data_IF_013808403206
#
_entry.id   IF_013808403206
#
_cell.length_a   1.000
_cell.length_b   1.000
_cell.length_c   1.000
_cell.angle_alpha   90.00
_cell.angle_beta   90.00
_cell.angle_gamma   90.00
#
_symmetry.space_group_name_H-M   'P 1'
#
loop_
_entity.id
_entity.type
_entity.pdbx_description
1 polymer ?
#
# COMPACT_ATOMS: atom_id res chain seq x y z
N UNK A 1 16.02 3.96 -8.58
CA UNK A 1 14.66 4.58 -9.06
C UNK A 1 15.14 5.51 -9.53
N UNK A 2 13.98 5.86 -11.31
CA UNK A 2 14.10 7.27 -11.10
C UNK A 2 12.63 8.07 -10.81
N UNK A 3 13.66 9.73 -10.22
CA UNK A 3 12.56 10.01 -9.78
C UNK A 3 11.56 10.49 -10.98
N UNK A 4 10.54 10.97 -10.46
CA UNK A 4 9.04 11.70 -11.18
C UNK A 4 9.63 13.13 -11.21
N UNK A 5 9.10 13.84 -11.94
CA UNK A 5 9.25 15.28 -12.56
C UNK A 5 8.16 16.04 -11.69
N UNK A 6 8.10 16.68 -10.61
CA UNK A 6 7.49 17.82 -10.67
C UNK A 6 7.12 18.96 -11.33
N UNK A 7 5.99 19.58 -11.49
CA UNK A 7 6.22 20.58 -12.59
C UNK A 7 4.73 21.50 -11.69
N UNK A 8 5.14 22.86 -11.87
CA UNK A 8 3.93 23.70 -10.96
C UNK A 8 3.43 24.67 -12.80
N UNK A 9 2.32 24.34 -12.73
CA UNK A 9 1.53 25.07 -13.79
C UNK A 9 1.31 26.69 -13.30
N UNK A 10 1.02 27.63 -14.13
CA UNK A 10 0.77 28.70 -14.05
C UNK A 10 -0.12 29.33 -13.27
N UNK A 11 -1.28 27.82 -13.08
CA UNK A 11 -2.25 28.06 -12.46
C UNK A 11 -1.94 27.51 -11.01
N UNK A 12 -0.79 27.32 -10.65
CA UNK A 12 -0.55 26.83 -9.37
C UNK A 12 -1.08 25.30 -8.90
N UNK A 13 -1.31 24.73 -10.53
CA UNK A 13 -2.24 23.39 -10.14
C UNK A 13 -0.33 22.48 -10.40
N UNK A 14 0.20 21.43 -9.01
CA UNK A 14 1.31 20.87 -9.29
C UNK A 14 0.70 19.82 -9.84
N UNK A 15 1.36 18.80 -11.09
CA UNK A 15 1.73 17.58 -11.64
C UNK A 15 2.80 17.36 -11.32
N UNK A 16 2.74 16.36 -10.66
CA UNK A 16 4.02 15.08 -10.34
C UNK A 16 3.51 13.95 -12.05
N UNK A 17 4.76 13.97 -12.83
CA UNK A 17 4.96 12.83 -13.59
C UNK A 17 5.97 12.20 -13.19
N UNK A 18 5.34 11.04 -12.80
CA UNK A 18 6.12 9.62 -12.81
C UNK A 18 6.57 8.79 -13.58
N UNK A 19 8.19 8.24 -13.75
CA UNK A 19 8.18 7.39 -14.76
C UNK A 19 8.36 5.71 -13.95
N UNK A 20 7.27 5.09 -13.52
CA UNK A 20 7.47 3.82 -13.10
C UNK A 20 8.96 2.84 -14.07
N UNK A 21 9.34 2.14 -12.66
CA UNK A 21 10.26 0.83 -13.49
C UNK A 21 9.62 -0.33 -13.92
N UNK A 22 8.42 -0.09 -14.37
CA UNK A 22 7.58 -1.38 -14.37
C UNK A 22 6.61 -1.12 -15.46
N UNK A 23 7.40 -0.79 -16.36
CA UNK A 23 6.95 -0.06 -17.41
C UNK A 23 6.75 -1.17 -19.34
N UNK A 24 7.27 -2.31 -18.84
CA UNK A 24 7.27 -3.58 -19.60
C UNK A 24 5.78 -4.40 -19.86
N UNK A 25 4.89 -4.22 -19.29
CA UNK A 25 3.67 -5.15 -19.73
C UNK A 25 2.49 -4.16 -20.59
N UNK A 26 2.62 -4.23 -21.66
CA UNK A 26 2.16 -3.12 -22.90
C UNK A 26 0.43 -3.35 -22.45
N UNK A 27 -0.02 -3.47 -21.60
CA UNK A 27 -1.60 -3.85 -21.37
C UNK A 27 -2.02 -3.01 -19.75
N UNK A 28 -0.76 -2.27 -19.14
CA UNK A 28 -0.84 -2.09 -17.51
C UNK A 28 -0.75 -0.38 -18.20
N UNK A 29 -1.59 0.33 -17.39
CA UNK A 29 -1.30 1.72 -17.48
C UNK A 29 -1.05 2.26 -15.92
N UNK A 30 -0.46 2.87 -15.90
CA UNK A 30 0.42 3.70 -14.75
C UNK A 30 -0.61 4.89 -14.27
N UNK A 31 -1.00 4.42 -13.07
CA UNK A 31 -1.65 5.65 -12.31
C UNK A 31 -1.73 5.63 -11.04
N UNK A 32 -2.40 6.88 -10.30
CA UNK A 32 -2.55 6.50 -8.86
C UNK A 32 -4.48 6.63 -8.50
N UNK A 33 -4.29 5.08 -7.82
CA UNK A 33 -5.73 5.18 -7.28
C UNK A 33 -6.08 5.14 -5.76
N UNK A 34 -5.32 5.35 -5.47
CA UNK A 34 -5.28 5.05 -3.68
C UNK A 34 -5.71 6.69 -3.41
N UNK A 35 -5.89 7.28 -1.81
CA UNK A 35 -5.75 8.51 -1.45
C UNK A 35 -4.77 8.74 -0.95
N UNK A 36 -3.65 9.63 -1.18
CA UNK A 36 -2.72 10.47 -0.58
C UNK A 36 -3.02 10.38 0.71
N UNK A 37 -1.86 10.17 1.54
CA UNK A 37 -1.68 10.61 2.87
C UNK A 37 -0.92 12.39 3.26
N UNK A 38 -1.20 12.82 4.33
CA UNK A 38 -0.43 13.86 4.39
C UNK A 38 -0.27 14.05 5.68
N UNK A 39 0.78 14.93 6.47
CA UNK A 39 1.33 14.49 7.40
C UNK A 39 2.65 15.90 7.44
N UNK A 40 2.23 16.50 8.54
CA UNK A 40 3.33 18.05 8.68
C UNK A 40 4.15 18.23 7.30
N UNK A 41 3.73 18.49 6.24
CA UNK A 41 4.45 18.96 5.42
C UNK A 41 4.83 17.92 4.31
N UNK A 42 4.69 16.47 4.60
CA UNK A 42 4.96 15.21 3.97
C UNK A 42 3.70 14.74 3.15
N UNK A 43 3.71 14.28 2.33
CA UNK A 43 2.63 13.85 1.19
C UNK A 43 3.37 12.43 0.70
N UNK A 44 2.34 11.63 1.23
CA UNK A 44 2.55 9.55 1.14
C UNK A 44 1.64 9.58 0.45
N UNK A 45 1.85 8.90 -1.03
CA UNK A 45 1.10 8.11 -2.07
C UNK A 45 1.74 7.19 -2.97
N UNK A 46 0.83 5.69 -2.97
CA UNK A 46 1.44 4.87 -3.83
C UNK A 46 0.78 5.09 -5.09
N UNK A 47 1.91 3.91 -6.28
CA UNK A 47 1.14 3.95 -7.62
C UNK A 47 0.66 2.70 -7.62
N UNK A 48 0.23 2.45 -8.76
CA UNK A 48 0.14 0.95 -9.26
C UNK A 48 1.26 0.53 -10.03
N UNK A 49 2.46 1.29 -10.13
CA UNK A 49 3.54 0.80 -10.82
C UNK A 49 4.34 -0.29 -9.52
N UNK A 50 3.74 -0.11 -8.46
CA UNK A 50 4.35 -0.78 -6.96
C UNK A 50 5.43 0.27 -6.08
N UNK A 51 5.28 1.61 -6.39
CA UNK A 51 6.03 2.21 -5.77
C UNK A 51 5.40 3.10 -4.66
N UNK A 52 5.64 3.03 -3.42
CA UNK A 52 5.67 4.10 -2.36
C UNK A 52 6.55 5.49 -2.10
N UNK A 53 6.03 6.44 -2.12
CA UNK A 53 6.44 7.71 -2.16
C UNK A 53 6.39 8.71 -1.29
N UNK A 54 7.32 9.66 -0.65
CA UNK A 54 7.04 10.45 0.29
C UNK A 54 7.29 11.60 -0.87
N UNK A 55 6.90 12.89 -0.59
CA UNK A 55 6.96 13.99 -1.34
C UNK A 55 7.03 14.97 -0.37
N UNK A 56 8.19 15.78 -0.05
CA UNK A 56 8.17 17.01 0.84
C UNK A 56 6.97 18.34 -0.24
N UNK A 57 6.25 18.76 0.78
CA UNK A 57 5.33 19.67 -0.09
C UNK A 57 5.70 20.88 0.41
N UNK A 58 6.88 21.83 1.00
CA UNK A 58 7.60 22.65 1.11
C UNK A 58 8.64 22.79 -0.20
N UNK A 59 9.05 22.00 -0.68
CA UNK A 59 9.96 21.88 -1.46
C UNK A 59 9.72 21.15 -2.75
N UNK A 60 8.63 20.77 -2.77
CA UNK A 60 7.94 19.63 -3.96
C UNK A 60 9.05 18.67 -4.15
N UNK A 61 9.93 18.06 -3.61
CA UNK A 61 10.34 17.53 -3.92
C UNK A 61 10.87 16.17 -3.28
N UNK A 62 11.00 15.06 -3.83
CA UNK A 62 10.84 13.34 -3.68
C UNK A 62 11.81 13.67 -2.65
N UNK A 63 11.60 12.52 -1.27
CA UNK A 63 12.50 12.61 0.13
C UNK A 63 12.99 10.63 -0.56
N UNK A 64 12.11 10.14 -0.65
CA UNK A 64 12.30 8.69 -0.84
C UNK A 64 11.24 8.42 -1.37
N UNK A 65 11.37 6.39 -2.09
CA UNK A 65 10.92 5.47 -2.65
C UNK A 65 10.94 4.31 -2.03
N UNK A 66 9.91 4.20 -1.84
CA UNK A 66 10.22 1.87 -1.21
C UNK A 66 9.39 1.52 -2.36
N UNK A 67 9.87 0.61 -2.67
CA UNK A 67 8.91 -0.73 -3.86
C UNK A 67 8.08 -1.92 -2.92
N UNK A 68 7.02 -1.70 -3.43
CA UNK A 68 5.79 -1.99 -2.54
C UNK A 68 5.39 -3.04 -3.55
N UNK A 69 5.76 -3.37 -4.70
CA UNK A 69 5.78 -4.72 -5.82
C UNK A 69 4.98 -4.70 -6.47
N UNK A 70 3.86 -4.10 -5.94
CA UNK A 70 2.55 -4.62 -6.96
C UNK A 70 1.86 -3.05 -6.63
N UNK A 71 0.36 -3.48 -7.70
CA UNK A 71 -0.58 -1.84 -7.54
C UNK A 71 -1.21 -2.03 -6.35
N UNK A 72 -1.13 -0.42 -5.99
CA UNK A 72 -1.75 0.00 -4.63
C UNK A 72 -3.12 0.35 -5.24
N UNK A 73 -3.85 -0.34 -4.75
CA UNK A 73 -5.58 0.31 -4.17
C UNK A 73 -5.87 0.04 -2.74
N UNK A 74 -4.53 0.15 -1.91
CA UNK A 74 -4.96 0.76 -0.54
C UNK A 74 -4.16 1.60 0.00
N UNK A 75 -4.81 2.75 0.17
CA UNK A 75 -4.14 4.30 0.75
C UNK A 75 -3.69 4.05 1.79
N UNK A 76 -2.07 4.80 1.69
CA UNK A 76 -1.34 4.80 2.43
C UNK A 76 -1.88 5.34 4.48
N UNK A 77 -1.68 4.75 5.10
CA UNK A 77 -2.44 5.01 6.58
C UNK A 77 -1.68 4.92 7.35
N UNK A 78 -1.16 6.44 7.91
CA UNK A 78 -0.35 7.00 9.31
C UNK A 78 -0.97 6.75 10.41
N UNK A 79 0.16 6.35 11.63
CA UNK A 79 0.02 6.32 12.44
C UNK A 79 1.04 6.67 13.50
N UNK A 80 0.55 7.63 14.45
CA UNK A 80 1.97 7.99 15.22
C UNK A 80 2.33 7.32 16.60
N UNK A 81 3.21 6.37 16.88
CA UNK A 81 3.78 5.59 18.46
C UNK A 81 4.96 5.86 18.76
N UNK A 82 4.81 6.06 19.86
CA UNK A 82 5.75 6.74 20.70
C UNK A 82 6.27 8.23 19.79
N UNK A 83 5.89 8.98 19.72
CA UNK A 83 6.20 9.78 18.60
C UNK A 83 7.05 10.09 17.54
N UNK A 84 7.00 8.94 17.03
CA UNK A 84 7.46 8.04 15.89
C UNK A 84 6.25 8.63 15.15
N UNK A 85 6.25 8.81 13.18
CA UNK A 85 5.37 8.50 12.25
C UNK A 85 5.70 7.08 11.68
N UNK A 86 4.78 6.10 11.07
CA UNK A 86 4.90 4.86 10.29
C UNK A 86 3.74 5.45 9.54
N UNK A 87 3.97 4.46 8.35
CA UNK A 87 3.24 4.37 7.56
C UNK A 87 2.65 2.68 7.18
N UNK A 88 1.43 2.08 6.90
CA UNK A 88 0.98 0.90 6.87
C UNK A 88 0.34 1.20 5.89
N UNK A 89 0.72 0.10 4.61
CA UNK A 89 0.57 -0.24 3.06
C UNK A 89 0.67 -1.27 3.11
N UNK A 90 -0.49 -2.01 1.85
CA UNK A 90 -0.24 -3.02 1.22
C UNK A 90 -0.90 -3.22 -0.12
N UNK A 91 -0.87 -3.86 -0.75
CA UNK A 91 -0.96 -4.06 -2.24
C UNK A 91 -2.07 -5.18 -3.22
N UNK A 92 -2.90 -5.02 -3.91
CA UNK A 92 -3.49 -6.05 -4.80
C UNK A 92 -2.10 -6.85 -5.26
N UNK A 93 -2.86 -8.06 -5.66
CA UNK A 93 -1.96 -9.00 -6.09
C UNK A 93 -3.18 -8.79 -8.09
N UNK A 94 -1.81 -8.40 -8.55
CA UNK A 94 -2.39 -8.23 -9.94
C UNK A 94 -1.61 -9.21 -10.88
N UNK A 95 -2.50 -9.69 -11.56
CA UNK A 95 -1.56 -10.60 -12.91
C UNK A 95 -1.05 -9.19 -14.12
N UNK A 96 -0.22 -9.84 -14.12
CA UNK A 96 1.07 -8.72 -15.04
C UNK A 96 2.25 -8.62 -15.01
N UNK A 97 2.57 -7.86 -13.72
CA UNK A 97 3.77 -7.69 -13.06
C UNK A 97 4.80 -9.92 -12.99
N UNK A 98 3.80 -10.15 -12.13
CA UNK A 98 4.25 -11.76 -11.84
C UNK A 98 3.15 -12.63 -12.45
N UNK A 99 4.00 -13.63 -13.60
CA UNK A 99 2.95 -14.45 -14.18
C UNK A 99 2.57 -16.06 -13.82
N UNK A 100 2.44 -15.62 -12.31
CA UNK A 100 2.05 -16.75 -11.55
C UNK A 100 0.32 -16.29 -10.85
N UNK A 101 -0.47 -17.61 -11.06
CA UNK A 101 -1.77 -17.18 -10.42
C UNK A 101 -1.47 -16.78 -8.87
N UNK A 102 -0.64 -17.08 -8.15
CA UNK A 102 -0.20 -16.88 -6.83
C UNK A 102 0.50 -16.31 -6.54
N UNK A 103 0.86 -15.42 -5.51
CA UNK A 103 2.15 -14.88 -5.22
C UNK A 103 1.43 -14.43 -3.56
N UNK A 104 2.70 -13.65 -2.74
CA UNK A 104 2.61 -13.83 -1.46
C UNK A 104 2.53 -12.17 -1.65
N UNK A 105 1.53 -11.73 -0.88
CA UNK A 105 0.75 -10.42 -0.89
C UNK A 105 1.41 -9.76 0.85
N UNK A 106 2.17 -8.73 0.77
CA UNK A 106 3.10 -8.33 2.30
C UNK A 106 2.23 -7.21 2.50
N UNK A 107 1.71 -7.21 3.79
CA UNK A 107 1.13 -6.03 4.49
C UNK A 107 2.83 -5.00 5.17
N UNK A 108 2.81 -4.35 5.11
CA UNK A 108 4.39 -3.96 5.64
C UNK A 108 3.98 -2.46 6.87
N UNK A 109 4.66 -2.37 7.65
CA UNK A 109 4.96 -0.98 8.33
C UNK A 109 5.96 -0.66 7.83
N UNK A 110 6.19 0.53 7.64
CA UNK A 110 6.87 1.53 7.07
C UNK A 110 7.51 2.99 7.50
N UNK A 111 8.65 3.10 8.04
CA UNK A 111 9.25 4.41 8.62
C UNK A 111 8.98 5.18 7.63
N UNK A 112 8.20 6.64 8.29
CA UNK A 112 7.32 7.42 7.51
C UNK A 112 8.90 8.25 7.09
N UNK A 113 9.87 8.34 7.77
CA UNK A 113 11.05 9.53 7.66
C UNK A 113 11.57 9.36 6.86
N UNK A 114 12.06 7.70 5.93
CA UNK A 114 13.23 7.27 5.90
C UNK A 114 12.52 6.20 4.42
N UNK A 115 11.39 5.48 4.96
CA UNK A 115 11.28 4.64 3.64
C UNK A 115 11.47 3.31 4.60
N UNK A 116 12.07 2.91 5.57
CA UNK A 116 12.52 1.91 5.66
C UNK A 116 11.41 0.88 6.18
N UNK A 117 11.59 -0.25 5.68
CA UNK A 117 10.48 -1.46 6.74
C UNK A 117 10.95 -2.18 7.82
N UNK A 118 9.48 -1.87 8.23
CA UNK A 118 9.55 -1.78 10.10
C UNK A 118 10.08 -3.86 10.15
N UNK A 119 8.63 -3.98 9.91
CA UNK A 119 8.16 -5.34 9.26
C UNK A 119 7.44 -5.67 8.33
N UNK A 120 6.93 -6.89 7.89
CA UNK A 120 6.49 -7.13 6.94
C UNK A 120 5.76 -8.93 7.99
N UNK A 121 4.35 -8.80 6.83
CA UNK A 121 3.37 -9.69 7.46
C UNK A 121 2.81 -10.14 5.81
N UNK A 122 3.32 -11.53 5.28
CA UNK A 122 2.40 -11.68 4.18
C UNK A 122 1.30 -12.86 3.79
N UNK A 123 0.51 -13.01 3.05
CA UNK A 123 -0.78 -14.03 2.40
C UNK A 123 -0.57 -14.45 1.15
N UNK A 124 -0.82 -15.63 1.10
CA UNK A 124 -0.46 -16.10 -0.33
C UNK A 124 -1.70 -15.56 -0.85
N UNK A 125 -2.13 -15.35 -1.89
CA UNK A 125 -3.36 -14.48 -2.73
C UNK A 125 -3.14 -15.15 -4.45
N UNK A 126 -4.55 -15.24 -4.45
CA UNK A 126 -4.91 -15.60 -5.96
C UNK A 126 -5.49 -14.09 -6.64
N UNK A 127 -4.93 -14.58 -8.17
CA UNK A 127 -5.39 -13.22 -9.24
C UNK A 127 -5.68 -14.54 -10.27
N UNK A 128 -7.04 -14.24 -11.15
CA UNK A 128 -7.99 -15.35 -11.56
C UNK A 128 -9.03 -14.49 -12.59
N UNK A 129 -9.01 -15.08 -13.53
CA UNK A 129 -10.17 -14.27 -14.40
C UNK A 129 -10.41 -12.70 -14.59
N UNK A 130 -9.11 -11.79 -14.34
CA UNK A 130 -8.68 -10.59 -14.26
C UNK A 130 -9.28 -10.05 -13.05
N UNK A 131 -9.62 -10.80 -11.92
CA UNK A 131 -10.20 -10.20 -10.54
C UNK A 131 -9.00 -10.32 -9.41
N UNK A 132 -7.92 -9.93 -9.07
CA UNK A 132 -7.01 -9.40 -8.21
C UNK A 132 -7.14 -9.69 -6.56
N UNK A 133 -6.97 -10.66 -5.95
CA UNK A 133 -6.48 -10.78 -4.97
C UNK A 133 -5.57 -9.78 -3.87
N UNK A 134 -5.37 -9.71 -2.81
CA UNK A 134 -4.01 -8.86 -2.25
C UNK A 134 -5.20 -8.04 -1.32
N UNK A 135 -4.49 -6.85 -0.85
CA UNK A 135 -5.53 -5.90 -0.29
C UNK A 135 -5.39 -4.74 -0.82
N UNK A 136 -7.45 -5.10 -1.27
CA UNK A 136 -7.98 -3.58 -2.11
C UNK A 136 -8.60 -2.47 -1.58
N UNK A 137 -8.16 -2.35 -0.23
CA UNK A 137 -9.24 -1.41 0.79
C UNK A 137 -8.27 -1.03 1.74
N UNK A 138 -8.29 0.04 2.94
CA UNK A 138 -7.42 0.99 3.53
C UNK A 138 -7.30 0.29 4.99
N UNK A 139 -6.19 0.14 5.16
CA UNK A 139 -6.14 -1.30 6.50
C UNK A 139 -6.42 0.50 7.71
N UNK A 140 -7.48 -0.24 8.75
CA UNK A 140 -7.64 0.57 9.54
C UNK A 140 -6.64 -0.07 10.80
N UNK A 141 -6.61 1.40 11.86
CA UNK A 141 -5.82 1.03 13.05
C UNK A 141 -6.46 1.27 14.03
N UNK A 142 -6.60 0.65 14.84
CA UNK A 142 -7.27 0.20 16.60
C UNK A 142 -6.79 2.20 16.86
N UNK A 143 -8.07 2.19 17.99
CA UNK A 143 -7.63 3.56 18.97
C UNK A 143 -7.57 2.66 20.30
N UNK A 144 -7.80 3.64 21.23
CA UNK A 144 -8.14 3.31 22.83
C UNK A 144 -7.73 1.96 23.12
N UNK A 145 -8.76 0.90 23.99
CA UNK A 145 -7.48 -0.50 24.20
C UNK A 145 -7.46 -0.84 22.60
N UNK A 146 -7.70 -0.44 21.83
CA UNK A 146 -7.23 -1.84 20.31
C UNK A 146 -5.79 -0.91 19.98
N UNK A 147 -5.84 0.13 20.19
CA UNK A 147 -4.51 1.20 19.58
C UNK A 147 -3.25 0.32 19.38
N UNK A 148 -2.87 -0.83 19.66
CA UNK A 148 -1.80 -1.76 19.56
C UNK A 148 -2.11 -3.06 18.52
N UNK A 149 -2.96 -2.52 17.56
CA UNK A 149 -3.25 -3.46 16.44
C UNK A 149 -3.44 -2.44 15.16
N UNK A 150 -3.81 -3.66 13.90
CA UNK A 150 -4.17 -2.65 12.81
C UNK A 150 -4.82 -4.09 12.68
N UNK A 151 -5.90 -3.79 11.69
CA UNK A 151 -6.95 -4.60 10.85
C UNK A 151 -6.92 -4.32 9.55
N UNK A 152 -6.80 -5.70 8.39
CA UNK A 152 -6.71 -5.90 7.10
C UNK A 152 -7.98 -6.77 6.53
N UNK A 153 -8.01 -6.45 5.75
CA UNK A 153 -9.52 -7.03 4.93
C UNK A 153 -8.18 -7.94 3.80
N UNK A 154 -7.96 -8.81 3.43
CA UNK A 154 -6.89 -9.38 2.55
C UNK A 154 -7.90 -10.70 1.64
N UNK A 155 -7.93 -10.13 0.55
CA UNK A 155 -9.37 -10.89 -1.00
C UNK A 155 -8.50 -11.53 -1.17
N UNK A 156 -8.88 -13.03 -1.50
CA UNK A 156 -8.72 -14.23 -2.50
C UNK A 156 -7.27 -14.94 -1.93
N UNK A 157 -7.24 -15.57 -0.41
CA UNK A 157 -6.70 -16.02 0.07
C UNK A 157 -6.46 -17.25 0.29
N UNK A 158 -7.85 -18.10 0.22
CA UNK A 158 -7.73 -19.54 0.00
C UNK A 158 -8.42 -19.88 -0.73
N UNK A 159 -8.81 -19.30 -2.14
CA UNK A 159 -9.69 -19.51 -3.54
C UNK A 159 -9.90 -18.30 -3.71
N UNK A 160 -11.16 -18.03 -5.07
CA UNK A 160 -11.25 -17.18 -5.92
C UNK A 160 -12.84 -16.81 -5.04
N UNK A 161 -13.67 -16.70 -3.96
CA UNK A 161 -14.67 -16.70 -3.39
C UNK A 161 -13.86 -16.06 -1.92
N UNK A 162 -12.81 -16.29 -1.49
CA UNK A 162 -12.69 -16.44 0.07
C UNK A 162 -11.58 -15.44 0.39
N UNK A 163 -11.44 -14.95 1.76
CA UNK A 163 -10.94 -13.59 2.10
C UNK A 163 -10.69 -13.67 3.67
N UNK A 164 -9.89 -13.25 4.53
CA UNK A 164 -9.71 -13.03 5.54
C UNK A 164 -9.86 -11.96 5.80
N UNK A 165 -10.90 -11.65 7.11
CA UNK A 165 -10.34 -10.12 7.89
C UNK A 165 -9.01 -10.86 9.19
N UNK A 166 -8.14 -9.64 9.07
CA UNK A 166 -6.89 -10.36 9.99
C UNK A 166 -6.48 -9.02 11.22
N UNK A 167 -6.39 -9.26 11.89
CA UNK A 167 -5.61 -8.49 13.32
C UNK A 167 -4.15 -8.47 13.51
N UNK A 168 -3.29 -7.60 13.11
CA UNK A 168 -2.33 -7.48 13.31
C UNK A 168 -1.51 -6.59 14.47
N UNK A 169 -0.47 -6.95 15.23
CA UNK A 169 0.20 -6.03 15.79
C UNK A 169 0.73 -5.50 15.82
N UNK A 170 1.17 -4.03 16.08
CA UNK A 170 1.33 -2.86 15.42
C UNK A 170 3.06 -2.73 15.71
N UNK A 171 3.51 -3.35 16.43
CA UNK A 171 4.89 -3.73 16.86
C UNK A 171 5.53 -4.69 16.34
N UNK A 172 5.31 -6.00 15.99
CA UNK A 172 5.63 -7.03 15.62
C UNK A 172 5.20 -7.15 14.13
N UNK A 173 3.92 -7.33 13.93
CA UNK A 173 4.11 -7.68 12.54
C UNK A 173 2.90 -9.08 12.63
N UNK A 174 3.10 -9.63 14.35
CA UNK A 174 2.35 -11.19 14.21
C UNK A 174 0.90 -10.99 14.33
N UNK A 175 0.55 -11.87 13.61
CA UNK A 175 -0.95 -12.18 13.16
C UNK A 175 -1.60 -12.23 15.40
N UNK A 176 -2.34 -11.81 15.50
CA UNK A 176 -3.54 -11.70 16.65
C UNK A 176 -3.98 -13.04 16.42
N UNK A 177 -5.07 -12.73 15.46
CA UNK A 177 -5.77 -13.29 15.27
C UNK A 177 -6.87 -13.11 13.45
N UNK A 178 -7.00 -14.04 12.86
CA UNK A 178 -7.76 -13.87 11.64
C UNK A 178 -9.04 -15.16 11.52
N UNK A 179 -9.96 -14.17 10.68
CA UNK A 179 -11.07 -14.70 11.01
C UNK A 179 -11.80 -14.99 9.27
N UNK A 180 -11.67 -16.28 8.77
CA UNK A 180 -12.20 -16.80 6.89
C UNK A 180 -13.67 -16.25 6.98
N UNK A 181 -13.41 -15.13 5.61
CA UNK A 181 -14.57 -14.69 5.43
C UNK A 181 -14.67 -14.71 3.88
N UNK A 182 -15.93 -14.01 3.03
CA UNK A 182 -15.95 -14.00 1.69
C UNK A 182 -14.78 -13.34 1.29
N UNK A 183 -13.97 -12.88 0.17
CA UNK A 183 -13.54 -11.73 0.22
C UNK A 183 -14.04 -10.37 -0.35
N UNK A 184 -13.07 -9.75 0.22
CA UNK A 184 -13.88 -8.39 0.40
C UNK A 184 -12.99 -7.59 -0.01
N UNK A 185 -13.73 -6.37 -0.59
CA UNK A 185 -12.33 -5.04 -1.19
C UNK A 185 -13.07 -3.81 -0.38
N UNK A 186 -13.66 -4.08 0.92
CA UNK A 186 -13.80 -3.06 1.89
C UNK A 186 -13.21 -3.08 2.96
N UNK A 187 -13.15 -1.66 3.29
CA UNK A 187 -12.16 -1.48 4.55
C UNK A 187 -12.63 -2.05 5.66
N UNK A 188 -11.91 -2.75 6.70
CA UNK A 188 -12.89 -2.93 7.95
C UNK A 188 -13.26 -2.19 8.87
#
# INVERSE_FOLDING_TARGET
PKAGTLSISPDNIVKWHYYGVRTSVSSYWLGMEDSAAVYEGYLFVADNGGNLMCLDLNTLQLVWVQDILDDSNSSPVLSVEDGHLYLYVSTSFRLGWRSNSSAEVPVWKIDAENGTIIWQTSYECYSEDGVSGGVQSTIATGKESLADYIYVTVARTGGQGEGVLACLNKKTGEKEWEHTSAYAWSSP
#
